data_IF_004559586596
#
_entry.id   IF_004559586596
#
_cell.length_a   1.000
_cell.length_b   1.000
_cell.length_c   1.000
_cell.angle_alpha   90.00
_cell.angle_beta   90.00
_cell.angle_gamma   90.00
#
_symmetry.space_group_name_H-M   'P 1'
#
loop_
_entity.id
_entity.type
_entity.pdbx_description
1 polymer ?
#
# COMPACT_ATOMS: atom_id res chain seq x y z
N UNK A 1 -15.73 -15.54 -2.54
CA UNK A 1 -13.86 -15.12 -2.02
C UNK A 1 -13.84 -14.05 -2.13
N UNK A 2 -14.34 -13.08 -2.71
CA UNK A 2 -13.89 -11.97 -2.56
C UNK A 2 -14.26 -10.75 -0.94
N UNK A 3 -15.67 -10.86 -0.68
CA UNK A 3 -16.55 -10.55 0.20
C UNK A 3 -15.41 -10.96 1.94
N UNK A 4 -15.22 -12.43 1.74
CA UNK A 4 -14.78 -13.10 2.96
C UNK A 4 -13.47 -12.63 3.34
N UNK A 5 -12.51 -12.14 2.33
CA UNK A 5 -10.87 -11.72 2.27
C UNK A 5 -11.00 -10.59 2.61
N UNK A 6 -11.79 -9.49 2.43
CA UNK A 6 -12.36 -8.27 2.39
C UNK A 6 -12.68 -7.50 4.17
N UNK A 7 -13.86 -8.84 4.33
CA UNK A 7 -14.28 -8.37 6.16
C UNK A 7 -12.87 -8.79 7.10
N UNK A 8 -12.41 -10.08 6.81
CA UNK A 8 -10.98 -10.21 7.08
C UNK A 8 -9.82 -9.40 7.25
N UNK A 9 -9.66 -9.02 6.05
CA UNK A 9 -8.98 -7.36 6.13
C UNK A 9 -9.22 -6.08 6.86
N UNK A 10 -10.71 -5.61 6.90
CA UNK A 10 -11.07 -4.82 7.31
C UNK A 10 -10.70 -5.10 9.37
N UNK A 11 -11.08 -6.45 9.38
CA UNK A 11 -11.28 -6.72 10.65
C UNK A 11 -9.89 -6.61 11.32
N UNK A 12 -8.49 -7.05 10.57
CA UNK A 12 -7.35 -7.11 10.87
C UNK A 12 -6.70 -5.90 11.01
N UNK A 13 -7.07 -5.00 9.72
CA UNK A 13 -6.66 -3.61 9.90
C UNK A 13 -7.36 -2.87 11.33
N UNK A 14 -8.23 -2.75 11.33
CA UNK A 14 -8.99 -2.00 12.52
C UNK A 14 -8.28 -2.65 13.24
N UNK A 15 -7.78 -3.41 13.90
CA UNK A 15 -7.43 -3.91 15.06
C UNK A 15 -5.99 -3.67 15.29
N UNK A 16 -5.34 -3.58 13.96
CA UNK A 16 -4.21 -2.69 13.75
C UNK A 16 -3.91 -1.33 14.44
N UNK A 17 -4.99 -0.86 13.36
CA UNK A 17 -4.98 0.42 13.72
C UNK A 17 -5.14 0.84 15.57
N UNK A 18 -6.26 -0.20 15.58
CA UNK A 18 -6.41 0.11 17.02
C UNK A 18 -5.87 -0.09 17.80
N UNK A 19 -4.87 -1.43 18.01
CA UNK A 19 -3.30 -1.12 18.57
C UNK A 19 -2.63 -0.30 18.58
N UNK A 20 -2.25 0.17 17.50
CA UNK A 20 -1.60 1.60 17.31
C UNK A 20 -1.65 2.64 18.37
N UNK A 21 -2.96 3.07 18.47
CA UNK A 21 -3.22 3.65 19.33
C UNK A 21 -3.32 3.39 20.87
N UNK A 22 -2.86 2.69 21.24
CA UNK A 22 -2.17 2.32 22.80
C UNK A 22 -0.93 2.24 22.67
N UNK A 23 -0.13 2.12 21.86
CA UNK A 23 0.98 1.63 22.02
C UNK A 23 1.98 3.34 22.38
N UNK A 24 3.10 3.21 23.30
CA UNK A 24 3.61 4.56 23.44
C UNK A 24 4.84 4.61 22.66
N UNK A 25 5.40 5.71 22.43
CA UNK A 25 6.73 5.84 21.27
C UNK A 25 7.62 4.95 21.53
N UNK A 26 8.42 4.69 23.12
CA UNK A 26 9.63 3.59 22.93
C UNK A 26 8.85 2.30 22.34
N UNK A 27 7.47 1.46 22.56
CA UNK A 27 7.49 0.44 21.61
C UNK A 27 7.16 0.61 20.10
N UNK A 28 7.17 1.74 19.85
CA UNK A 28 7.21 2.02 18.05
C UNK A 28 8.48 1.10 17.35
N UNK A 29 9.80 1.09 17.78
CA UNK A 29 10.90 0.75 17.32
C UNK A 29 10.81 -0.40 17.15
N UNK A 30 10.19 -1.33 18.43
CA UNK A 30 9.69 -2.59 18.67
C UNK A 30 8.61 -3.22 17.22
N UNK A 31 7.79 -2.45 16.98
CA UNK A 31 6.81 -2.72 16.39
C UNK A 31 7.20 -2.71 14.65
N UNK A 32 8.06 -1.91 14.80
CA UNK A 32 8.97 -2.09 12.99
C UNK A 32 9.15 -3.37 12.98
N UNK A 33 9.72 -4.27 13.85
CA UNK A 33 10.38 -5.49 14.25
C UNK A 33 9.05 -6.46 13.39
N UNK A 34 8.54 -6.76 14.62
CA UNK A 34 7.20 -7.24 14.98
C UNK A 34 6.05 -7.65 14.80
N UNK A 35 5.47 -6.11 13.94
CA UNK A 35 4.19 -6.27 13.36
C UNK A 35 4.54 -6.68 11.78
N UNK A 36 4.96 -6.56 11.17
CA UNK A 36 5.56 -7.24 9.85
C UNK A 36 5.43 -8.53 9.52
N UNK A 37 6.38 -9.30 10.96
CA UNK A 37 6.32 -10.39 11.03
C UNK A 37 5.66 -11.36 11.59
N UNK A 38 4.73 -10.39 12.27
CA UNK A 38 2.88 -11.05 12.72
C UNK A 38 2.08 -11.30 11.83
N UNK A 39 2.39 -9.78 10.51
CA UNK A 39 1.07 -9.92 9.53
C UNK A 39 1.41 -10.79 8.45
N UNK A 40 3.01 -11.07 8.64
CA UNK A 40 2.94 -12.36 7.66
C UNK A 40 2.74 -13.72 8.23
N UNK A 41 2.82 -14.14 9.19
CA UNK A 41 2.33 -15.08 9.83
C UNK A 41 1.43 -15.36 10.02
N UNK A 42 0.26 -14.43 10.44
CA UNK A 42 -1.30 -14.30 10.50
C UNK A 42 -1.51 -14.77 9.33
N UNK A 43 -1.37 -14.02 8.10
CA UNK A 43 -1.99 -14.12 6.84
C UNK A 43 -1.26 -15.32 6.20
N UNK A 44 -0.59 -15.98 6.54
CA UNK A 44 -0.22 -17.26 5.75
C UNK A 44 -0.47 -18.31 6.53
N UNK A 45 -1.43 -18.04 8.59
CA UNK A 45 -1.67 -18.51 9.35
C UNK A 45 -3.42 -18.92 8.90
N UNK A 46 -3.76 -17.90 8.33
CA UNK A 46 -5.02 -17.49 7.59
C UNK A 46 -5.54 -18.34 6.54
N UNK A 47 -4.70 -17.84 5.53
CA UNK A 47 -4.74 -18.86 4.23
C UNK A 47 -4.61 -20.39 4.41
N UNK A 48 -3.93 -20.94 5.49
CA UNK A 48 -3.64 -22.44 5.71
C UNK A 48 -5.06 -22.90 6.32
N UNK A 49 -5.39 -21.76 7.29
CA UNK A 49 -7.05 -22.24 7.96
C UNK A 49 -7.80 -22.16 7.19
N UNK A 50 -8.21 -21.13 6.67
CA UNK A 50 -9.39 -21.08 5.65
C UNK A 50 -9.09 -22.28 4.48
N UNK A 51 -8.01 -23.01 4.31
CA UNK A 51 -7.85 -24.27 3.10
C UNK A 51 -7.49 -23.41 1.79
N UNK A 52 -7.17 -22.31 1.64
CA UNK A 52 -7.09 -21.44 0.33
C UNK A 52 -5.99 -22.21 -0.54
N UNK A 53 -6.57 -22.73 -1.64
CA UNK A 53 -5.19 -23.09 -2.87
C UNK A 53 -4.46 -22.13 -3.38
N UNK A 54 -2.91 -23.34 -3.46
CA UNK A 54 -1.82 -22.55 -3.86
C UNK A 54 -1.90 -21.33 -4.87
N UNK A 55 -2.87 -21.71 -5.83
CA UNK A 55 -3.34 -20.65 -7.29
C UNK A 55 -4.05 -19.14 -6.69
N UNK A 56 -5.34 -19.56 -5.11
CA UNK A 56 -5.72 -18.27 -4.95
C UNK A 56 -5.14 -17.40 -3.96
N UNK A 57 -4.04 -17.71 -3.29
CA UNK A 57 -3.05 -17.14 -2.03
C UNK A 57 -2.82 -15.63 -2.60
N UNK A 58 -2.15 -15.66 -3.89
CA UNK A 58 -1.91 -14.27 -4.03
C UNK A 58 -3.58 -13.46 -4.11
N UNK A 59 -4.07 -13.73 -4.80
CA UNK A 59 -5.48 -12.98 -4.97
C UNK A 59 -5.67 -12.34 -3.30
N UNK A 60 -5.89 -13.55 -2.56
CA UNK A 60 -6.71 -13.72 -1.20
C UNK A 60 -5.69 -12.84 -0.43
N UNK A 61 -4.95 -12.84 -0.50
CA UNK A 61 -3.75 -11.82 0.25
C UNK A 61 -3.90 -10.43 0.01
N UNK A 62 -4.09 -10.24 -1.58
CA UNK A 62 -4.30 -9.01 -1.98
C UNK A 62 -5.49 -8.13 -1.64
N UNK A 63 -6.38 -8.65 -2.15
CA UNK A 63 -8.09 -8.44 -1.11
C UNK A 63 -8.06 -8.24 -0.09
N UNK A 64 -6.98 -9.13 1.17
CA UNK A 64 -6.98 -8.76 2.59
C UNK A 64 -5.64 -7.28 2.73
N UNK A 65 -5.01 -6.92 1.88
CA UNK A 65 -4.62 -6.06 2.24
C UNK A 65 -5.14 -4.66 1.50
N UNK A 66 -6.00 -4.62 0.55
CA UNK A 66 -6.71 -3.34 0.16
C UNK A 66 -7.34 -2.78 1.16
N UNK A 67 -8.08 -3.33 2.30
CA UNK A 67 -9.12 -2.13 3.13
C UNK A 67 -7.85 -1.50 4.58
N UNK A 68 -6.80 -2.74 4.46
CA UNK A 68 -5.58 -1.29 5.03
C UNK A 68 -5.52 -0.41 4.20
N UNK A 69 -4.62 -0.55 2.63
CA UNK A 69 -4.13 1.09 2.50
C UNK A 69 -5.27 1.77 2.82
N UNK A 70 -6.69 1.75 2.47
CA UNK A 70 -7.48 2.42 2.37
C UNK A 70 -7.65 3.09 3.75
N UNK A 71 -7.85 2.47 4.79
CA UNK A 71 -7.61 2.57 6.23
C UNK A 71 -6.40 3.59 6.41
N UNK A 72 -5.17 3.19 6.07
CA UNK A 72 -3.57 3.99 5.76
C UNK A 72 -3.90 5.19 5.61
N UNK A 73 -4.89 5.64 4.44
CA UNK A 73 -4.75 7.13 3.67
C UNK A 73 -5.44 7.53 5.05
N UNK A 74 -6.65 7.20 5.00
CA UNK A 74 -7.36 7.72 6.62
C UNK A 74 -6.50 7.86 7.69
N UNK A 75 -5.87 7.30 8.44
CA UNK A 75 -5.16 7.44 9.40
C UNK A 75 -3.91 7.89 9.09
N UNK A 76 -3.45 8.47 8.00
CA UNK A 76 -2.15 8.94 7.73
C UNK A 76 -2.58 10.81 7.94
N UNK A 77 -3.76 11.18 7.25
CA UNK A 77 -4.17 12.25 6.57
C UNK A 77 -5.00 12.65 8.31
N UNK A 78 -5.56 12.21 8.72
CA UNK A 78 -6.25 12.11 10.14
C UNK A 78 -5.76 11.82 11.45
N UNK A 79 -4.40 11.57 11.61
CA UNK A 79 -3.43 11.09 12.57
C UNK A 79 -3.73 11.46 13.78
N UNK A 80 -3.56 13.34 14.17
CA UNK A 80 -3.76 13.30 15.45
C UNK A 80 -5.08 13.30 16.05
N UNK A 81 -6.17 13.02 15.28
CA UNK A 81 -7.42 13.07 15.22
C UNK A 81 -7.85 11.17 15.44
N UNK A 82 -6.84 10.49 15.11
CA UNK A 82 -7.35 8.75 15.27
C UNK A 82 -6.57 8.85 16.44
N UNK A 83 -5.34 8.89 16.57
CA UNK A 83 -4.00 8.21 17.68
C UNK A 83 -4.47 9.22 18.68
N UNK A 84 -4.86 9.96 19.20
CA UNK A 84 -4.89 11.32 20.42
C UNK A 84 -3.56 10.74 20.83
N UNK A 85 -2.40 11.18 19.94
CA UNK A 85 -1.05 11.09 20.42
C UNK A 85 -0.61 13.22 20.12
N UNK A 86 0.15 13.36 21.20
CA UNK A 86 0.64 14.67 20.98
C UNK A 86 1.92 14.87 20.03
N UNK A 87 2.87 13.94 20.00
CA UNK A 87 3.36 13.96 19.17
C UNK A 87 3.16 13.91 17.59
N UNK A 88 3.68 14.61 17.06
CA UNK A 88 3.70 14.92 15.54
C UNK A 88 5.10 14.13 14.70
N UNK A 89 5.76 13.18 15.34
CA UNK A 89 7.04 12.49 15.30
C UNK A 89 6.69 11.11 14.65
N UNK A 90 5.45 10.60 15.15
CA UNK A 90 4.91 9.49 14.81
C UNK A 90 4.16 9.19 13.23
N UNK A 91 3.67 10.09 13.01
CA UNK A 91 2.97 10.16 11.47
C UNK A 91 3.49 9.39 10.79
N UNK A 92 5.29 10.01 10.31
CA UNK A 92 5.76 9.26 8.97
C UNK A 92 6.13 7.65 9.93
N UNK A 93 6.75 7.41 10.72
CA UNK A 93 6.89 6.36 11.52
C UNK A 93 5.50 5.17 11.34
N UNK A 94 4.38 5.51 11.28
CA UNK A 94 2.90 4.80 11.06
C UNK A 94 3.14 4.24 9.71
N UNK A 95 3.42 5.97 9.02
CA UNK A 95 3.04 5.37 7.47
C UNK A 95 3.94 4.17 7.62
N UNK A 96 5.58 4.36 7.37
CA UNK A 96 6.42 3.69 6.93
C UNK A 96 6.19 1.68 7.58
N UNK A 97 5.52 1.50 8.76
CA UNK A 97 5.61 0.41 9.49
C UNK A 97 4.24 0.11 9.07
N UNK A 98 3.01 0.83 8.46
CA UNK A 98 1.95 0.50 7.12
C UNK A 98 2.36 -0.51 6.05
N UNK A 99 3.06 0.18 5.43
CA UNK A 99 3.98 0.18 4.52
C UNK A 99 4.74 -1.20 4.17
N UNK A 100 5.62 -1.10 5.18
CA UNK A 100 6.37 -3.00 5.80
C UNK A 100 5.23 -4.19 5.90
N UNK A 101 3.94 -3.86 6.68
CA UNK A 101 2.92 -4.58 7.25
C UNK A 101 2.10 -5.15 5.60
N UNK A 102 1.93 -4.07 4.58
CA UNK A 102 1.36 -4.18 3.66
C UNK A 102 2.20 -5.15 2.61
N UNK A 103 3.42 -4.77 2.43
CA UNK A 103 4.60 -5.63 1.71
C UNK A 103 4.94 -7.25 2.34
N UNK A 104 4.53 -7.28 3.56
CA UNK A 104 4.41 -8.05 4.42
C UNK A 104 3.03 -9.65 4.45
N UNK A 105 2.37 -8.73 4.49
CA UNK A 105 0.71 -9.77 3.80
C UNK A 105 0.90 -9.76 2.38
N UNK A 106 1.41 -9.38 1.33
CA UNK A 106 1.16 -9.44 0.13
C UNK A 106 2.07 -10.62 -0.17
N UNK A 107 3.32 -10.20 0.20
CA UNK A 107 4.16 -11.27 0.01
C UNK A 107 4.48 -12.85 0.42
N UNK A 108 3.35 -12.74 1.59
CA UNK A 108 2.72 -14.04 2.49
C UNK A 108 1.73 -14.87 1.64
N UNK A 109 1.31 -14.08 0.79
CA UNK A 109 0.37 -14.64 -0.77
C UNK A 109 1.11 -14.93 -1.75
N UNK A 110 2.05 -14.16 -2.06
CA UNK A 110 2.71 -14.35 -3.27
C UNK A 110 3.15 -15.78 -3.79
N UNK A 111 3.53 -16.03 -5.27
CA UNK A 111 3.51 -17.34 -5.41
C UNK A 111 4.39 -17.37 -6.74
N UNK A 112 5.09 -16.38 -7.07
CA UNK A 112 5.15 -15.70 -8.66
C UNK A 112 6.02 -14.66 -8.36
N UNK A 113 7.75 -14.58 -9.13
CA UNK A 113 8.39 -13.40 -9.20
C UNK A 113 8.75 -12.89 -9.64
N UNK A 114 7.46 -12.38 -10.33
CA UNK A 114 8.03 -11.21 -11.57
C UNK A 114 7.69 -9.78 -10.77
N UNK A 115 9.10 -9.49 -10.04
CA UNK A 115 9.78 -8.24 -8.95
C UNK A 115 10.08 -7.09 -9.98
N UNK A 116 10.94 -7.30 -11.14
CA UNK A 116 11.29 -6.40 -11.90
C UNK A 116 10.64 -5.22 -12.68
N UNK A 117 9.17 -5.46 -12.94
CA UNK A 117 8.36 -4.53 -13.37
C UNK A 117 8.07 -3.41 -12.65
N UNK A 118 7.28 -4.26 -11.78
CA UNK A 118 7.11 -3.40 -10.46
C UNK A 118 8.14 -2.15 -10.09
N UNK A 119 9.34 -2.76 -10.04
CA UNK A 119 10.56 -2.22 -9.49
C UNK A 119 10.89 -1.24 -10.62
N UNK A 120 10.58 -1.07 -11.70
CA UNK A 120 11.09 0.30 -13.05
C UNK A 120 9.47 0.76 -12.89
N UNK A 121 8.64 0.48 -13.02
CA UNK A 121 7.34 1.70 -12.40
C UNK A 121 7.25 2.45 -11.42
N UNK A 122 7.76 2.05 -10.52
CA UNK A 122 7.61 2.85 -8.85
C UNK A 122 9.17 3.44 -8.95
N UNK A 123 10.28 3.13 -9.53
CA UNK A 123 11.45 4.19 -10.25
C UNK A 123 10.81 4.96 -11.11
N UNK A 124 10.09 4.84 -11.98
CA UNK A 124 9.73 6.19 -12.89
C UNK A 124 8.81 6.99 -11.99
N UNK A 125 7.64 6.31 -10.95
CA UNK A 125 6.90 7.61 -9.95
C UNK A 125 8.13 8.34 -9.18
N UNK A 126 8.91 7.62 -8.56
CA UNK A 126 10.05 7.96 -7.82
C UNK A 126 10.94 9.34 -8.63
N UNK A 127 11.31 8.92 -9.61
CA UNK A 127 11.92 10.26 -10.03
C UNK A 127 10.65 11.49 -11.27
N UNK A 128 9.86 10.36 -11.43
CA UNK A 128 8.89 11.73 -11.95
C UNK A 128 8.64 12.71 -10.49
N UNK A 129 8.30 12.06 -9.56
CA UNK A 129 7.95 13.04 -8.46
C UNK A 129 9.34 13.92 -7.88
N UNK A 130 10.32 13.58 -8.18
CA UNK A 130 11.45 14.16 -7.68
C UNK A 130 11.82 15.15 -8.75
N UNK A 131 11.34 15.60 -9.62
CA UNK A 131 11.39 16.22 -10.84
C UNK A 131 10.09 17.35 -11.13
N UNK A 132 9.17 16.95 -10.45
CA UNK A 132 8.25 17.36 -10.91
C UNK A 132 6.62 17.85 -10.11
N UNK A 133 7.71 16.82 -8.70
CA UNK A 133 6.65 16.96 -7.51
C UNK A 133 6.18 18.22 -6.64
N UNK A 134 7.03 18.92 -7.12
CA UNK A 134 6.71 20.80 -6.80
C UNK A 134 5.97 21.21 -7.18
N UNK A 135 5.85 21.17 -8.60
CA UNK A 135 4.29 21.45 -9.27
C UNK A 135 3.16 20.96 -9.12
N UNK A 136 3.61 19.54 -8.58
CA UNK A 136 2.02 18.55 -8.44
C UNK A 136 1.57 18.86 -7.17
N UNK A 137 2.24 19.04 -5.88
CA UNK A 137 1.77 19.93 -5.01
C UNK A 137 1.50 20.85 -4.31
N UNK A 138 0.91 21.41 -5.14
CA UNK A 138 0.36 23.39 -5.67
C UNK A 138 -0.94 23.14 -5.39
N UNK A 139 -1.65 23.68 -4.33
CA UNK A 139 -2.70 24.10 -4.12
C UNK A 139 -2.63 24.76 -2.52
N UNK A 140 -3.46 25.56 -1.93
CA UNK A 140 -3.87 26.11 -0.85
C UNK A 140 -4.46 25.50 0.06
N UNK A 141 -5.16 25.08 -0.08
CA UNK A 141 -5.48 23.52 1.13
C UNK A 141 -4.62 22.73 1.51
N UNK A 142 -3.73 21.87 0.48
CA UNK A 142 -3.13 20.90 0.32
C UNK A 142 -3.25 19.55 -0.10
N UNK A 143 -4.85 19.87 -0.42
CA UNK A 143 -5.62 18.54 -1.66
C UNK A 143 -5.03 18.74 -3.03
N UNK A 144 -4.00 18.36 -3.41
CA UNK A 144 -3.69 18.27 -4.80
C UNK A 144 -4.82 17.65 -5.34
N UNK A 145 -5.11 18.08 -6.87
CA UNK A 145 -5.66 17.03 -8.14
C UNK A 145 -4.91 15.44 -8.24
N UNK A 146 -3.95 15.67 -7.41
CA UNK A 146 -2.96 14.88 -8.01
C UNK A 146 -3.33 13.62 -6.83
N UNK A 147 -4.03 13.76 -6.17
CA UNK A 147 -4.66 12.65 -5.27
C UNK A 147 -6.00 11.98 -5.98
N UNK A 148 -6.71 12.84 -6.57
CA UNK A 148 -7.52 12.53 -7.91
C UNK A 148 -7.32 11.21 -8.92
N UNK A 149 -6.40 12.02 -9.75
CA UNK A 149 -5.86 11.80 -10.77
C UNK A 149 -4.24 10.70 -10.79
N UNK A 150 -3.69 10.70 -9.57
CA UNK A 150 -2.59 9.60 -9.97
C UNK A 150 -3.13 8.06 -9.46
N UNK A 151 -3.96 8.36 -8.53
CA UNK A 151 -4.42 6.99 -8.16
C UNK A 151 -5.27 5.99 -9.47
N UNK A 152 -6.19 6.95 -10.22
CA UNK A 152 -6.80 6.52 -11.60
C UNK A 152 -6.02 6.15 -12.43
N UNK A 153 -5.25 7.27 -12.78
CA UNK A 153 -3.81 7.26 -14.04
C UNK A 153 -3.36 5.55 -13.63
N UNK A 154 -3.18 5.08 -12.49
CA UNK A 154 -2.26 3.75 -12.08
C UNK A 154 -3.20 2.72 -11.98
N UNK A 155 -4.62 3.03 -11.88
CA UNK A 155 -5.46 1.89 -12.00
C UNK A 155 -5.47 1.78 -13.38
N UNK A 156 -5.30 2.87 -14.45
CA UNK A 156 -5.83 2.15 -16.23
C UNK A 156 -4.18 1.78 -16.55
N UNK A 157 -3.25 2.43 -15.97
CA UNK A 157 -1.75 1.66 -16.55
C UNK A 157 -1.64 0.56 -16.28
N UNK A 158 -1.87 0.27 -14.82
CA UNK A 158 -1.68 -1.29 -14.51
C UNK A 158 -2.55 -2.07 -15.06
N UNK A 159 -3.74 -1.85 -15.52
CA UNK A 159 -4.72 -2.36 -16.45
C UNK A 159 -4.11 -2.55 -18.06
N UNK A 160 -3.15 -2.00 -18.41
CA UNK A 160 -2.75 -1.78 -19.47
C UNK A 160 -1.45 -2.72 -19.19
N UNK A 161 -0.49 -2.82 -18.39
CA UNK A 161 0.65 -3.55 -18.58
C UNK A 161 0.45 -5.07 -18.16
N UNK A 162 -0.81 -5.08 -17.41
CA UNK A 162 -1.45 -6.83 -17.48
C UNK A 162 -2.03 -6.68 -18.61
N UNK A 163 -2.46 -6.41 -19.38
CA UNK A 163 -2.60 -6.49 -20.99
C UNK A 163 -1.60 -6.74 -21.45
N UNK A 164 -0.59 -5.69 -21.65
CA UNK A 164 0.82 -5.99 -22.62
C UNK A 164 1.32 -7.43 -22.23
N UNK A 165 1.54 -7.38 -20.86
CA UNK A 165 2.21 -8.54 -20.65
C UNK A 165 1.48 -9.97 -20.72
N UNK A 166 0.14 -9.66 -21.30
CA UNK A 166 -0.78 -11.34 -21.57
C UNK A 166 -0.84 -11.71 -20.02
N UNK A 167 -1.24 -11.61 -19.26
CA UNK A 167 -1.35 -11.81 -17.76
C UNK A 167 -2.55 -12.97 -17.58
N UNK A 168 -2.67 -14.02 -17.75
CA UNK A 168 -4.03 -14.63 -17.64
C UNK A 168 -5.47 -14.28 -17.10
N UNK A 169 -6.59 -13.93 -16.69
CA UNK A 169 -7.17 -13.55 -16.33
C UNK A 169 -7.01 -13.94 -14.53
N UNK A 170 -7.16 -15.09 -14.33
CA UNK A 170 -7.14 -15.92 -12.89
C UNK A 170 -5.87 -15.37 -12.42
N UNK A 171 -4.76 -14.36 -13.04
CA UNK A 171 -3.21 -14.59 -12.01
C UNK A 171 -3.04 -12.73 -12.17
N UNK A 172 -4.50 -11.54 -12.56
CA UNK A 172 -4.20 -10.15 -12.79
C UNK A 172 -4.23 -9.92 -11.53
N UNK A 173 -4.84 -10.69 -10.16
CA UNK A 173 -5.06 -9.81 -9.05
C UNK A 173 -3.37 -10.28 -8.02
N UNK A 174 -3.01 -11.14 -8.53
CA UNK A 174 -1.71 -11.55 -8.15
C UNK A 174 -0.50 -10.68 -8.59
N UNK A 175 -0.63 -10.63 -9.97
CA UNK A 175 0.02 -9.72 -10.64
C UNK A 175 0.73 -8.21 -10.43
N UNK A 176 -0.88 -7.94 -10.12
CA UNK A 176 -0.99 -6.51 -9.89
C UNK A 176 -0.44 -6.32 -7.93
N UNK A 177 -0.79 -7.03 -7.66
CA UNK A 177 -0.07 -6.84 -5.85
C UNK A 177 1.69 -7.41 -5.96
N UNK A 178 2.12 -8.44 -6.62
CA UNK A 178 3.63 -8.10 -7.25
C UNK A 178 4.17 -7.16 -7.79
N UNK A 179 3.41 -5.99 -8.28
CA UNK A 179 3.74 -4.82 -9.00
C UNK A 179 3.79 -3.57 -7.95
N UNK A 180 2.80 -3.99 -7.03
CA UNK A 180 3.06 -2.96 -5.82
C UNK A 180 4.16 -3.00 -4.67
N UNK A 181 4.37 -4.53 -4.62
CA UNK A 181 5.64 -4.76 -3.39
C UNK A 181 6.83 -4.10 -3.72
N UNK A 182 7.54 -3.77 -4.86
CA UNK A 182 8.63 -3.07 -4.93
C UNK A 182 8.17 -1.68 -4.46
N UNK A 183 7.07 -1.08 -4.92
CA UNK A 183 6.93 0.25 -4.48
C UNK A 183 6.13 0.59 -3.04
N UNK A 184 6.07 -0.39 -2.24
CA UNK A 184 5.81 -0.15 -0.93
C UNK A 184 7.07 -0.28 -0.43
N UNK A 185 8.02 -1.47 -1.05
CA UNK A 185 9.26 -0.87 -0.09
C UNK A 185 10.38 0.02 -0.55
N UNK A 186 10.20 0.67 -1.49
CA UNK A 186 11.22 2.03 -2.28
C UNK A 186 9.87 3.36 -1.71
N UNK A 187 8.78 2.89 -1.32
CA UNK A 187 8.23 3.98 -0.66
C UNK A 187 8.46 4.07 0.97
N UNK A 188 8.95 3.30 1.76
CA UNK A 188 9.68 2.83 2.88
C UNK A 188 10.88 4.11 3.32
N UNK A 189 12.07 4.15 2.38
CA UNK A 189 12.85 4.89 1.85
C UNK A 189 12.68 5.64 1.58
N UNK A 190 11.65 6.20 0.71
CA UNK A 190 10.92 7.77 0.15
C UNK A 190 10.37 8.73 1.73
N UNK A 191 9.78 7.89 2.12
CA UNK A 191 9.38 8.88 3.83
C UNK A 191 10.31 9.22 4.44
N UNK A 192 11.39 7.95 4.95
CA UNK A 192 12.88 7.95 5.82
C UNK A 192 13.33 9.12 5.06
N UNK A 193 13.92 9.07 3.73
CA UNK A 193 14.44 10.08 3.48
C UNK A 193 14.05 11.33 2.15
N UNK A 194 12.62 11.37 2.94
CA UNK A 194 11.98 12.57 1.73
C UNK A 194 12.83 13.65 1.47
N UNK A 195 13.19 14.38 2.24
CA UNK A 195 13.96 15.96 2.15
C UNK A 195 14.88 15.23 1.59
N UNK A 196 15.82 14.10 1.53
CA UNK A 196 17.02 13.99 0.78
C UNK A 196 16.70 13.38 -0.82
N UNK A 197 15.68 12.71 -0.87
CA UNK A 197 15.11 12.43 -2.21
C UNK A 197 14.09 13.35 -3.03
N UNK A 198 13.79 13.81 -2.23
CA UNK A 198 12.73 15.29 -3.11
C UNK A 198 13.07 16.52 -1.94
N UNK A 199 14.75 17.02 -2.64
CA UNK A 199 14.56 17.91 -2.33
C UNK A 199 13.71 19.53 -2.26
N UNK A 200 13.23 19.81 -3.60
CA UNK A 200 12.18 20.12 -4.37
C UNK A 200 10.78 20.91 -3.63
N UNK A 201 10.69 19.43 -2.99
CA UNK A 201 9.26 19.79 -1.92
C UNK A 201 9.17 19.84 -0.53
N UNK A 202 8.69 20.50 -0.13
CA UNK A 202 8.58 21.11 1.14
C UNK A 202 8.23 19.51 2.51
N UNK A 203 8.85 19.68 3.74
CA UNK A 203 8.88 18.45 4.42
C UNK A 203 6.89 18.38 4.64
N UNK A 204 6.85 19.43 5.17
CA UNK A 204 5.13 19.33 5.29
C UNK A 204 4.28 18.31 4.16
N UNK A 205 4.23 18.25 3.41
CA UNK A 205 3.86 17.13 2.55
C UNK A 205 4.06 16.28 3.05
N UNK A 206 5.10 15.77 3.74
CA UNK A 206 5.13 14.39 3.60
C UNK A 206 3.72 13.19 4.08
N UNK A 207 2.93 13.58 4.86
CA UNK A 207 1.71 13.03 5.28
C UNK A 207 0.97 12.93 4.22
N UNK A 208 1.18 13.86 3.17
CA UNK A 208 -0.16 14.12 2.06
C UNK A 208 0.61 13.31 1.00
N UNK A 209 1.90 12.86 0.81
CA UNK A 209 2.74 11.67 -0.12
C UNK A 209 2.76 10.80 0.43
N UNK A 210 3.16 10.45 1.51
CA UNK A 210 2.71 8.70 1.72
C UNK A 210 0.96 9.10 1.68
N UNK A 211 0.18 9.21 2.12
CA UNK A 211 -1.29 9.19 2.02
C UNK A 211 -1.56 8.97 0.52
N UNK A 212 -0.90 9.63 -0.38
CA UNK A 212 -0.96 9.53 -1.91
C UNK A 212 -0.62 8.37 -2.31
N UNK A 213 0.45 8.10 -1.67
CA UNK A 213 1.14 6.44 -2.27
C UNK A 213 0.30 5.48 -2.29
N UNK A 214 -0.32 5.49 -0.77
CA UNK A 214 -0.98 4.51 -0.15
C UNK A 214 -2.63 4.40 -0.97
N UNK A 215 -2.42 5.27 -1.36
CA UNK A 215 -4.08 5.39 -2.19
C UNK A 215 -3.79 4.88 -4.00
N UNK A 216 -2.16 5.16 -4.70
CA UNK A 216 -1.93 4.54 -5.78
C UNK A 216 -1.43 3.25 -5.46
N UNK A 217 -0.97 2.13 -4.44
CA UNK A 217 -0.98 1.11 -4.27
C UNK A 217 -2.36 0.28 -3.94
N UNK A 218 -3.51 1.33 -3.78
CA UNK A 218 -4.45 0.62 -3.35
C UNK A 218 -5.19 0.47 -5.10
N UNK A 219 -4.52 1.21 -5.25
CA UNK A 219 -5.30 1.67 -7.31
C UNK A 219 -4.88 0.43 -8.06
N UNK A 220 -3.46 -0.14 -8.14
CA UNK A 220 -2.80 -0.99 -8.28
C UNK A 220 -3.19 -2.56 -8.50
N UNK A 221 -3.78 -2.72 -7.21
CA UNK A 221 -4.21 -3.59 -6.60
C UNK A 221 -5.53 -3.89 -7.26
N UNK A 222 -6.59 -3.05 -6.86
CA UNK A 222 -8.12 -3.08 -7.34
C UNK A 222 -8.00 -3.24 -8.73
N UNK A 223 -6.92 -2.62 -9.48
CA UNK A 223 -6.57 -2.80 -11.22
C UNK A 223 -6.96 -4.14 -10.97
N UNK A 224 -5.75 -5.16 -10.70
CA UNK A 224 -5.82 -6.39 -10.70
C UNK A 224 -6.73 -7.46 -10.47
N UNK A 225 -7.58 -6.95 -9.22
CA UNK A 225 -8.79 -7.52 -8.82
C UNK A 225 -9.87 -7.13 -9.81
N UNK A 226 -10.57 -6.36 -9.89
CA UNK A 226 -11.41 -5.77 -11.38
C UNK A 226 -11.20 -6.37 -12.75
N UNK A 227 -9.69 -6.47 -13.00
CA UNK A 227 -9.90 -7.07 -14.61
C UNK A 227 -9.60 -8.42 -14.37
N UNK A 228 -9.35 -9.30 -13.19
CA UNK A 228 -9.13 -10.54 -13.30
C UNK A 228 -11.00 -11.45 -13.47
N UNK A 229 -12.02 -10.28 -13.10
CA UNK A 229 -13.34 -10.87 -13.14
C UNK A 229 -14.23 -10.11 -14.21
N UNK A 230 -13.31 -8.78 -15.04
CA UNK A 230 -14.32 -8.37 -16.07
C UNK A 230 -14.65 -9.11 -17.31
N UNK A 231 -13.74 -10.02 -17.62
CA UNK A 231 -14.36 -11.04 -18.54
C UNK A 231 -15.31 -12.31 -18.51
N UNK A 232 -15.48 -12.11 -17.33
CA UNK A 232 -17.17 -13.29 -17.14
C UNK A 232 -18.28 -12.32 -17.13
N UNK A 233 -18.42 -11.14 -17.64
CA UNK A 233 -19.69 -10.39 -18.21
C UNK A 233 -19.51 -9.93 -19.76
#
# INVERSE_FOLDING_TARGET
>A
MIVRWLVVGILLWVAVAAAFRYVGEEAVSWMFMTLPAAMLLLTHLFLRIFRVAQTDRGEAASIMAVPGLLVGVYAINSFNYVFDNPSLTLGPQFATLMFACYAAVIIAGLVSARVIVGFLLWIAVAVAFRFYGHLVFTGEDGISWTFMILPLALLVITYLILKLLRVAPSDRAEAASVLAVPGLLVGIYEINSFTNVFPDMHAQLLPQFSALMFACFAAVIISGIVTSRLENI
#
